data_IF_226050000016
#
_entry.id   IF_226050000016
#
_cell.length_a   1.000
_cell.length_b   1.000
_cell.length_c   1.000
_cell.angle_alpha   90.00
_cell.angle_beta   90.00
_cell.angle_gamma   90.00
#
_symmetry.space_group_name_H-M   'P 1'
#
loop_
_entity.id
_entity.type
_entity.pdbx_description
1 polymer ?
#
# COMPACT_ATOMS: atom_id res chain seq x y z
N UNK A 1 -17.88 4.88 -2.92
CA UNK A 1 -18.35 5.05 -3.75
C UNK A 1 -19.71 5.02 -4.13
N UNK A 2 -21.13 5.09 -3.83
CA UNK A 2 -21.83 4.62 -4.62
C UNK A 2 -21.94 3.67 -6.25
N UNK A 3 -21.25 4.36 -6.48
CA UNK A 3 -20.60 4.04 -8.27
C UNK A 3 -19.08 3.61 -8.53
N UNK A 4 -18.58 2.75 -9.08
CA UNK A 4 -17.48 2.20 -9.09
C UNK A 4 -16.39 3.01 -10.40
N UNK A 5 -15.97 3.99 -9.95
CA UNK A 5 -15.21 5.39 -10.94
C UNK A 5 -14.01 5.30 -10.48
N UNK A 6 -13.30 4.62 -9.78
CA UNK A 6 -11.83 4.81 -9.26
C UNK A 6 -11.01 3.94 -8.13
N UNK A 7 -11.42 3.01 -8.26
CA UNK A 7 -10.87 1.40 -8.02
C UNK A 7 -10.75 0.60 -9.05
N UNK A 8 -9.81 0.61 -10.18
CA UNK A 8 -9.63 -0.29 -11.27
C UNK A 8 -8.89 -1.43 -10.50
N UNK A 9 -8.27 -1.49 -9.87
CA UNK A 9 -6.57 -2.71 -9.19
C UNK A 9 -6.58 -2.24 -7.87
N UNK A 10 -6.79 -4.09 -7.29
CA UNK A 10 -6.58 -3.69 -5.76
C UNK A 10 -5.10 -3.03 -5.16
N UNK A 11 -4.31 -3.35 -6.01
CA UNK A 11 -3.57 -2.23 -5.80
C UNK A 11 -3.60 -0.84 -5.12
N UNK A 12 -4.52 0.01 -5.72
CA UNK A 12 -5.15 1.57 -5.64
C UNK A 12 -5.71 1.35 -4.27
N UNK A 13 -5.82 0.25 -2.93
CA UNK A 13 -6.61 0.49 -1.94
C UNK A 13 -6.13 -0.54 -1.18
N UNK A 14 -4.87 -1.40 -1.74
CA UNK A 14 -4.34 -2.21 -0.20
C UNK A 14 -2.77 -2.83 -1.44
N UNK A 15 -2.01 -2.53 -0.61
CA UNK A 15 -0.45 -2.55 -0.92
C UNK A 15 0.54 -3.10 0.26
N UNK A 16 1.56 -3.94 -0.06
CA UNK A 16 2.73 -4.77 0.75
C UNK A 16 3.41 -3.75 0.76
N UNK A 17 4.19 -3.26 1.71
CA UNK A 17 5.33 -2.89 2.36
C UNK A 17 6.12 -3.52 2.40
N UNK A 18 6.15 -3.90 3.69
CA UNK A 18 7.04 -4.64 4.71
C UNK A 18 6.74 -5.98 4.29
N UNK A 19 7.43 -6.78 5.67
CA UNK A 19 7.32 -8.20 5.59
C UNK A 19 5.86 -8.73 6.64
N UNK A 20 5.56 -7.44 7.42
CA UNK A 20 4.44 -7.46 8.43
C UNK A 20 3.63 -6.17 8.46
N UNK A 21 3.72 -5.05 7.05
CA UNK A 21 3.35 -4.03 6.55
C UNK A 21 2.78 -3.57 5.17
N UNK A 22 1.59 -3.53 5.43
CA UNK A 22 0.35 -2.99 4.63
C UNK A 22 0.39 -1.73 4.92
N UNK A 23 0.04 -1.36 3.45
CA UNK A 23 -0.46 0.30 2.94
C UNK A 23 -2.07 0.05 2.22
N UNK A 24 -3.28 0.58 3.35
CA UNK A 24 -4.94 0.22 3.15
C UNK A 24 -5.57 1.62 2.46
N UNK A 25 -6.29 1.64 1.81
CA UNK A 25 -7.60 2.90 1.84
C UNK A 25 -8.54 2.19 2.99
N UNK A 26 -8.65 2.61 3.82
CA UNK A 26 -9.03 1.98 5.40
C UNK A 26 -10.68 1.87 4.68
N UNK A 27 -11.55 2.90 4.15
CA UNK A 27 -13.45 2.94 3.96
C UNK A 27 -12.98 1.54 2.71
N UNK A 28 -12.24 1.10 2.27
CA UNK A 28 -12.62 -0.57 1.17
C UNK A 28 -12.08 -1.44 2.05
N UNK A 29 -11.07 -1.28 2.66
CA UNK A 29 -10.30 -2.62 3.30
C UNK A 29 -11.12 -2.90 4.90
N UNK A 30 -11.22 -1.76 5.20
CA UNK A 30 -11.59 -2.45 7.00
C UNK A 30 -13.44 -2.36 6.95
N UNK A 31 -13.94 -1.47 5.75
CA UNK A 31 -15.67 -1.50 6.32
C UNK A 31 -16.19 -2.58 5.98
N UNK A 32 -17.10 -3.33 6.86
CA UNK A 32 -17.63 -4.27 6.74
C UNK A 32 -19.37 -3.86 5.95
N UNK A 33 -19.01 -2.89 5.73
CA UNK A 33 -20.38 -2.70 5.16
C UNK A 33 -20.63 -2.13 3.65
N UNK A 34 -19.44 -2.35 3.44
CA UNK A 34 -19.39 -1.73 2.13
C UNK A 34 -18.78 -2.82 0.67
N UNK A 35 -18.15 -3.88 1.53
CA UNK A 35 -17.42 -4.72 0.37
C UNK A 35 -17.43 -5.87 1.42
N UNK A 36 -17.54 -7.41 0.75
CA UNK A 36 -17.47 -8.67 1.70
C UNK A 36 -15.62 -9.41 1.50
N UNK A 37 -15.42 -9.95 2.54
CA UNK A 37 -14.28 -10.37 2.20
C UNK A 37 -14.50 -11.98 2.67
N UNK A 38 -14.21 -12.70 1.31
CA UNK A 38 -14.58 -14.44 1.72
C UNK A 38 -13.02 -15.01 1.14
N UNK A 39 -13.15 -16.03 2.31
CA UNK A 39 -12.34 -17.46 2.07
C UNK A 39 -12.43 -18.35 1.72
N UNK A 40 -12.22 -18.95 0.17
CA UNK A 40 -12.01 -20.03 -0.54
C UNK A 40 -11.10 -20.76 -0.12
N UNK A 41 -11.14 -22.09 0.73
CA UNK A 41 -10.16 -23.38 0.46
C UNK A 41 -10.46 -23.90 -0.72
N UNK A 42 -9.08 -24.35 -1.62
CA UNK A 42 -9.47 -25.29 -2.67
C UNK A 42 -8.28 -26.30 -1.94
N UNK A 43 -8.89 -27.53 -2.68
CA UNK A 43 -8.18 -28.80 -2.11
C UNK A 43 -8.61 -29.55 -3.61
N UNK A 44 -7.16 -30.14 -4.31
CA UNK A 44 -7.33 -31.32 -5.48
C UNK A 44 -8.32 -30.45 -6.30
N UNK A 45 -8.55 -29.16 -6.47
CA UNK A 45 -9.12 -28.21 -7.74
C UNK A 45 -10.74 -28.62 -7.11
N UNK A 46 -11.13 -28.76 -6.00
CA UNK A 46 -12.54 -28.69 -5.53
C UNK A 46 -12.10 -27.70 -4.27
N UNK A 47 -13.72 -26.62 -4.19
CA UNK A 47 -13.94 -26.05 -2.83
C UNK A 47 -13.76 -27.02 -2.03
N UNK A 48 -13.51 -26.55 -0.73
CA UNK A 48 -13.36 -26.89 0.68
C UNK A 48 -14.45 -26.70 1.76
N UNK A 49 -14.47 -25.22 1.18
CA UNK A 49 -14.79 -24.33 2.38
C UNK A 49 -15.20 -23.13 1.70
N UNK A 50 -16.19 -21.79 1.98
CA UNK A 50 -16.30 -21.21 1.65
C UNK A 50 -16.65 -20.68 3.25
N UNK A 51 -15.32 -19.56 3.49
CA UNK A 51 -16.22 -18.69 4.40
C UNK A 51 -16.13 -16.78 4.51
N UNK A 52 -17.23 -16.66 5.23
CA UNK A 52 -16.99 -14.80 5.05
C UNK A 52 -16.17 -14.53 6.45
N UNK A 53 -15.55 -13.87 6.17
CA UNK A 53 -14.55 -12.83 7.13
C UNK A 53 -14.65 -11.16 7.27
N UNK A 54 -14.17 -10.97 8.22
CA UNK A 54 -15.01 -9.26 8.54
C UNK A 54 -14.07 -8.35 7.64
N UNK A 55 -12.99 -8.79 7.16
CA UNK A 55 -12.14 -8.09 6.72
C UNK A 55 -11.08 -9.06 5.66
N UNK A 56 -10.27 -8.39 4.49
CA UNK A 56 -9.51 -8.82 4.23
C UNK A 56 -8.16 -9.12 4.88
N UNK A 57 -7.89 -7.86 6.20
CA UNK A 57 -6.83 -7.99 7.07
C UNK A 57 -6.47 -9.18 7.92
N UNK A 58 -7.81 -9.56 8.53
CA UNK A 58 -8.22 -10.44 9.25
C UNK A 58 -8.11 -11.96 8.31
N UNK A 59 -8.53 -12.07 7.42
CA UNK A 59 -8.67 -13.25 6.36
C UNK A 59 -7.34 -13.56 6.18
N UNK A 60 -6.35 -12.61 5.73
CA UNK A 60 -4.78 -12.83 5.98
C UNK A 60 -4.26 -13.10 7.06
N UNK A 61 -4.60 -12.79 8.56
CA UNK A 61 -3.75 -12.80 9.66
C UNK A 61 -3.69 -14.44 10.08
N UNK A 62 -5.18 -15.09 9.44
CA UNK A 62 -5.72 -16.31 9.94
C UNK A 62 -5.25 -17.28 8.52
N UNK A 63 -4.44 -16.92 7.63
CA UNK A 63 -3.35 -17.85 6.42
C UNK A 63 -2.12 -17.78 7.36
N UNK A 64 -1.83 -16.79 8.43
CA UNK A 64 -0.44 -16.75 9.01
C UNK A 64 0.22 -15.51 8.37
N UNK A 65 -0.39 -14.37 7.70
CA UNK A 65 -0.11 -13.21 7.60
C UNK A 65 0.11 -12.25 8.61
N UNK A 66 0.70 -11.68 9.28
CA UNK A 66 -0.20 -11.13 10.62
C UNK A 66 0.81 -9.63 10.17
N UNK A 67 -0.12 -8.74 9.18
CA UNK A 67 -0.07 -7.26 8.93
C UNK A 67 -0.30 -6.15 9.27
N UNK A 68 0.56 -5.50 10.08
CA UNK A 68 -0.01 -3.95 10.52
C UNK A 68 -0.55 -3.18 9.23
N UNK A 69 -1.53 -2.21 9.35
CA UNK A 69 -1.93 -1.37 8.24
C UNK A 69 -1.93 -0.14 8.48
N UNK A 70 -0.91 0.59 7.27
CA UNK A 70 -0.85 1.81 7.75
C UNK A 70 -1.94 2.46 6.61
N UNK A 71 -2.70 3.92 7.02
CA UNK A 71 -3.28 4.43 6.54
C UNK A 71 -2.99 5.30 4.96
N UNK A 72 -3.70 4.77 4.38
CA UNK A 72 -3.79 6.27 3.09
C UNK A 72 -4.31 7.63 3.77
N UNK A 73 -3.82 8.54 3.76
CA UNK A 73 -4.91 9.70 4.27
C UNK A 73 -4.34 9.64 5.87
N UNK A 74 -3.78 8.58 6.36
CA UNK A 74 -3.30 8.63 7.97
C UNK A 74 -4.61 7.88 8.76
N UNK A 75 -5.12 8.78 9.61
CA UNK A 75 -5.85 8.98 10.42
C UNK A 75 -6.70 10.29 10.46
N UNK A 76 -6.71 10.96 9.23
CA UNK A 76 -6.93 12.16 9.21
C UNK A 76 -8.75 11.52 8.64
N UNK A 77 -9.36 13.11 8.83
CA UNK A 77 -10.89 13.28 8.09
C UNK A 77 -11.19 12.54 7.30
N UNK A 78 -12.18 11.67 6.72
CA UNK A 78 -12.52 11.17 5.06
C UNK A 78 -11.96 11.36 4.05
N UNK A 79 -12.45 12.95 4.01
CA UNK A 79 -12.07 13.92 2.66
C UNK A 79 -10.71 14.27 2.63
N UNK A 80 -9.69 13.85 3.52
CA UNK A 80 -8.64 13.53 2.88
C UNK A 80 -7.91 12.41 2.98
N UNK A 81 -8.56 11.11 2.73
CA UNK A 81 -7.97 9.90 2.82
C UNK A 81 -8.70 9.57 1.53
N UNK A 82 -9.74 10.27 0.79
CA UNK A 82 -10.21 10.06 -0.09
C UNK A 82 -9.85 10.91 -1.24
N UNK A 83 -9.13 12.27 -0.93
CA UNK A 83 -8.35 13.06 -1.64
C UNK A 83 -6.43 12.08 -2.01
N UNK A 84 -6.43 11.78 -1.09
CA UNK A 84 -4.59 10.85 -1.35
C UNK A 84 -5.09 9.62 -1.39
N UNK A 85 -6.43 9.09 -1.57
CA UNK A 85 -6.44 7.89 -2.45
C UNK A 85 -6.23 8.43 -4.00
N UNK A 86 -7.27 8.91 -4.05
CA UNK A 86 -7.42 9.82 -5.57
C UNK A 86 -6.04 10.14 -6.21
N UNK A 87 -5.07 10.49 -5.56
CA UNK A 87 -3.46 10.48 -6.21
C UNK A 87 -2.66 9.43 -5.66
N UNK A 88 -3.47 8.15 -5.45
CA UNK A 88 -2.70 7.02 -5.75
C UNK A 88 -1.86 6.46 -4.28
N UNK A 89 -2.23 7.39 -3.30
CA UNK A 89 -1.57 6.90 -1.96
C UNK A 89 -1.63 6.05 -0.70
N UNK A 90 -2.31 4.90 -1.84
CA UNK A 90 -2.47 3.72 -1.70
C UNK A 90 -1.32 2.71 -2.35
N UNK A 91 -0.42 3.40 -3.14
CA UNK A 91 -0.05 2.44 -4.58
C UNK A 91 1.51 2.74 -4.66
N UNK A 92 2.24 2.19 -3.67
CA UNK A 92 3.62 2.56 -3.66
C UNK A 92 4.41 0.88 -4.08
N UNK A 93 5.26 1.22 -4.60
CA UNK A 93 6.41 0.35 -4.47
C UNK A 93 7.57 -0.09 -4.00
N UNK A 94 7.36 -1.61 -3.19
CA UNK A 94 8.27 -2.10 -2.83
C UNK A 94 9.67 -2.63 -3.33
N UNK A 95 10.64 -1.97 -3.23
CA UNK A 95 11.68 -2.79 -4.17
C UNK A 95 12.37 -3.49 -3.29
N UNK A 96 12.74 -3.73 -1.91
CA UNK A 96 13.11 -4.44 -0.82
C UNK A 96 11.54 -4.71 0.66
N UNK A 97 11.83 -5.35 1.58
CA UNK A 97 10.68 -5.48 2.62
C UNK A 97 11.34 -4.38 2.86
N UNK A 98 10.23 -3.06 3.88
CA UNK A 98 10.44 -1.74 4.40
C UNK A 98 11.22 -0.64 3.55
N UNK A 99 11.61 -1.56 1.98
CA UNK A 99 12.37 0.03 1.38
C UNK A 99 11.21 0.10 0.02
N UNK A 100 10.77 1.27 0.03
CA UNK A 100 9.50 1.59 -0.64
C UNK A 100 9.93 2.90 -1.76
N UNK A 101 8.80 3.14 -2.84
CA UNK A 101 9.11 4.45 -3.36
C UNK A 101 7.61 4.95 -3.81
N UNK A 102 7.40 5.89 -3.80
CA UNK A 102 5.80 6.09 -3.95
C UNK A 102 5.95 8.23 -3.67
N UNK A 103 4.56 8.33 -4.35
CA UNK A 103 4.43 10.34 -4.81
C UNK A 103 4.69 10.85 -3.11
N UNK A 104 5.23 11.71 -3.33
CA UNK A 104 5.68 12.87 -1.95
C UNK A 104 4.78 13.42 -1.61
N UNK A 105 3.58 13.89 -2.92
CA UNK A 105 2.41 14.76 -2.73
C UNK A 105 1.50 13.93 -1.52
N UNK A 106 1.44 13.27 -1.38
CA UNK A 106 0.32 12.60 -0.53
C UNK A 106 0.79 12.21 1.45
N UNK A 107 1.29 13.47 1.62
CA UNK A 107 1.38 13.89 2.86
C UNK A 107 1.10 13.17 3.85
N UNK A 108 -0.28 13.12 4.08
CA UNK A 108 -0.62 12.31 5.51
C UNK A 108 -0.19 10.79 5.56
N UNK A 109 -0.69 10.50 4.14
CA UNK A 109 0.20 8.75 4.11
C UNK A 109 1.30 9.08 4.35
N UNK A 110 2.43 10.17 4.01
CA UNK A 110 3.68 10.22 4.10
C UNK A 110 4.17 9.79 5.96
N UNK A 111 3.44 10.58 6.26
CA UNK A 111 3.34 11.14 7.91
C UNK A 111 2.92 9.64 8.24
N UNK A 112 1.99 8.86 7.78
CA UNK A 112 1.65 7.79 8.48
C UNK A 112 2.61 6.87 8.46
N UNK A 113 3.62 7.17 7.10
CA UNK A 113 4.72 5.90 7.13
C UNK A 113 5.71 6.02 7.78
N UNK A 114 6.01 7.26 7.70
CA UNK A 114 6.96 7.42 8.67
C UNK A 114 7.08 7.08 10.30
N UNK A 115 5.60 7.66 10.82
CA UNK A 115 5.13 7.03 12.04
C UNK A 115 5.35 5.51 12.42
N UNK A 116 5.27 4.59 11.44
CA UNK A 116 5.37 3.38 11.28
C UNK A 116 7.37 2.31 10.80
N UNK A 117 8.04 4.25 11.14
CA UNK A 117 9.31 3.50 11.00
C UNK A 117 9.90 3.92 9.51
N UNK A 118 9.09 3.88 8.71
CA UNK A 118 10.12 4.22 7.89
C UNK A 118 10.94 5.52 7.95
N UNK A 119 12.05 6.14 6.87
CA UNK A 119 12.58 7.58 6.72
C UNK A 119 11.89 7.88 5.99
N UNK A 120 12.19 8.89 5.52
CA UNK A 120 11.49 9.41 4.12
C UNK A 120 12.76 10.63 3.89
N UNK A 121 12.95 9.67 2.32
CA UNK A 121 14.27 10.10 1.56
C UNK A 121 13.32 10.80 0.51
N UNK A 122 14.07 12.21 -0.09
CA UNK A 122 13.98 12.62 -1.19
C UNK A 122 14.56 12.20 -2.17
N UNK A 123 14.33 11.56 -3.74
CA UNK A 123 15.11 11.11 -4.85
C UNK A 123 16.01 11.90 -4.79
N UNK A 124 15.75 13.55 -5.27
CA UNK A 124 16.65 14.71 -5.47
C UNK A 124 17.84 14.46 -4.30
N UNK A 125 17.71 13.96 -2.86
CA UNK A 125 19.07 14.06 -2.14
C UNK A 125 20.14 12.82 -2.07
N UNK A 126 19.23 11.63 -2.18
CA UNK A 126 19.88 10.38 -2.93
C UNK A 126 20.61 10.83 -4.66
N UNK A 127 19.99 11.55 -5.19
CA UNK A 127 20.56 11.62 -6.84
C UNK A 127 21.78 12.53 -6.84
N UNK A 128 21.80 13.20 -5.90
CA UNK A 128 22.92 13.97 -5.27
C UNK A 128 23.79 14.14 -4.34
N UNK A 129 23.93 12.42 -3.73
CA UNK A 129 24.82 12.01 -2.88
C UNK A 129 24.50 12.83 -1.31
N UNK A 130 23.59 13.40 -0.99
CA UNK A 130 23.27 13.61 0.01
C UNK A 130 23.07 12.66 1.38
N UNK A 131 22.08 11.80 0.32
CA UNK A 131 21.83 10.92 1.34
C UNK A 131 22.29 9.33 0.53
N UNK A 132 22.79 8.53 1.40
CA UNK A 132 23.28 7.27 0.71
C UNK A 132 22.12 6.00 1.45
N UNK A 133 21.55 5.50 0.34
CA UNK A 133 20.43 4.52 0.70
C UNK A 133 21.08 3.15 1.86
N UNK A 134 22.23 3.53 1.77
CA UNK A 134 22.83 2.16 2.94
C UNK A 134 23.05 2.15 4.75
N UNK A 135 22.71 3.25 4.58
CA UNK A 135 22.33 4.09 5.98
C UNK A 135 21.37 3.51 6.51
N UNK A 136 20.59 3.01 5.88
CA UNK A 136 19.10 3.13 6.15
C UNK A 136 18.04 1.42 6.14
N UNK A 137 17.67 1.23 7.10
CA UNK A 137 17.02 -0.02 6.85
C UNK A 137 16.05 -0.20 6.36
N UNK A 138 15.19 1.09 6.45
CA UNK A 138 13.60 0.98 6.27
C UNK A 138 13.13 2.53 5.41
N UNK A 139 12.41 2.62 4.84
CA UNK A 139 12.80 3.97 4.28
C UNK A 139 11.73 3.50 2.99
N UNK A 140 10.94 5.38 2.95
CA UNK A 140 10.07 5.94 1.15
C UNK A 140 10.78 6.95 0.77
N UNK A 141 11.44 6.63 -0.31
CA UNK A 141 11.85 7.36 -1.22
C UNK A 141 10.36 8.07 -1.88
N UNK A 142 10.97 9.07 -1.45
CA UNK A 142 9.57 10.23 -2.83
C UNK A 142 9.79 11.09 -3.67
N UNK A 143 9.40 10.62 -4.69
CA UNK A 143 9.71 11.29 -5.95
C UNK A 143 8.22 12.37 -6.60
N UNK A 144 8.59 13.59 -7.05
CA UNK A 144 7.62 14.43 -7.41
C UNK A 144 6.52 13.21 -8.37
N UNK A 145 5.54 13.66 -8.26
CA UNK A 145 4.86 13.05 -8.91
C UNK A 145 3.13 14.02 -9.03
N UNK A 146 3.63 14.77 -9.38
CA UNK A 146 2.53 15.93 -10.00
C UNK A 146 1.45 15.84 -11.49
N UNK A 147 2.31 15.44 -12.55
CA UNK A 147 2.09 14.75 -13.83
C UNK A 147 1.37 13.88 -13.83
N UNK A 148 2.68 12.77 -12.84
CA UNK A 148 2.75 11.34 -13.46
C UNK A 148 0.92 10.86 -12.68
N UNK A 149 0.28 11.26 -11.46
CA UNK A 149 -0.31 10.91 -10.85
C UNK A 149 -1.66 11.63 -11.65
N UNK A 150 -1.64 12.14 -13.48
CA UNK A 150 -2.65 12.47 -13.53
C UNK A 150 -3.11 11.30 -14.30
N UNK A 151 -2.20 10.39 -14.15
CA UNK A 151 -2.80 9.06 -14.80
C UNK A 151 -3.62 8.09 -13.96
N UNK A 152 -3.75 8.56 -13.03
CA UNK A 152 -4.75 7.75 -11.69
C UNK A 152 -3.61 6.44 -11.18
N UNK A 153 -2.53 6.71 -11.76
CA UNK A 153 -1.68 5.82 -11.13
C UNK A 153 -0.39 5.87 -10.09
N UNK A 154 0.13 4.92 -9.36
CA UNK A 154 0.93 5.39 -8.16
C UNK A 154 2.13 4.46 -8.91
N UNK A 155 3.24 4.51 -7.96
CA UNK A 155 4.86 4.26 -8.20
C UNK A 155 4.69 2.88 -8.73
N UNK A 156 3.85 1.67 -7.97
CA UNK A 156 3.20 0.61 -8.13
C UNK A 156 2.77 0.54 -9.56
N UNK A 157 1.74 1.71 -10.18
CA UNK A 157 1.39 0.73 -11.66
C UNK A 157 2.40 1.12 -12.43
N UNK A 158 3.92 1.79 -12.60
CA UNK A 158 4.80 2.11 -13.21
C UNK A 158 6.01 1.18 -13.26
N UNK A 159 5.53 0.16 -12.06
CA UNK A 159 6.42 -0.83 -12.64
C UNK A 159 5.82 -2.19 -12.45
N UNK A 160 7.12 -2.85 -13.37
CA UNK A 160 6.71 -4.75 -13.71
C UNK A 160 7.55 -5.00 -13.20
N UNK A 161 8.08 -5.91 -11.82
CA UNK A 161 9.20 -6.54 -11.53
C UNK A 161 9.51 -7.81 -12.40
N UNK A 162 10.65 -8.25 -13.13
CA UNK A 162 10.69 -9.27 -13.30
C UNK A 162 11.57 -10.55 -12.30
N UNK A 163 12.55 -9.96 -11.74
CA UNK A 163 12.62 -10.93 -10.81
C UNK A 163 12.60 -10.27 -9.61
N UNK A 164 12.94 -11.20 -8.36
CA UNK A 164 12.80 -10.83 -7.32
C UNK A 164 14.18 -11.77 -6.27
N UNK A 165 14.63 -11.35 -5.30
CA UNK A 165 15.76 -12.49 -4.28
C UNK A 165 14.00 -12.92 -3.71
N UNK A 166 14.09 -14.13 -3.17
CA UNK A 166 12.91 -15.04 -2.05
C UNK A 166 13.57 -13.92 -0.62
N UNK A 167 12.62 -13.65 -0.15
CA UNK A 167 12.79 -13.00 0.87
C UNK A 167 12.92 -13.71 2.45
N UNK A 168 13.70 -13.39 3.10
CA UNK A 168 14.85 -14.09 4.22
C UNK A 168 13.46 -14.04 5.56
#
# INVERSE_FOLDING_TARGET
PRKPESFIHLDMVFTLLDTNKCLIYSPVILNNHAYEAVQISIDNGKVKSINEELSLIESLSKLGMDLEPIYCGGNSDAWTQEREQWHSGANFFAHAPGKIIGYGRNEYTIDAINKKGFEVLKAKDILSNKVKLTEYKKYVITIEGAELARGGGGCRCMTMPVSRKPVK
#
